data_IF_379564372005
#
_entry.id   IF_379564372005
#
_cell.length_a   1.000
_cell.length_b   1.000
_cell.length_c   1.000
_cell.angle_alpha   90.00
_cell.angle_beta   90.00
_cell.angle_gamma   90.00
#
_symmetry.space_group_name_H-M   'P 1'
#
loop_
_entity.id
_entity.type
_entity.pdbx_description
1 polymer ?
#
# COMPACT_ATOMS: atom_id res chain seq x y z
N UNK A 1 12.09 -3.35 28.12
CA UNK A 1 11.06 -3.07 27.68
C UNK A 1 11.47 -2.62 26.64
N UNK A 2 12.03 -1.39 26.90
CA UNK A 2 12.95 -0.25 25.75
C UNK A 2 13.74 -1.20 24.93
N UNK A 3 14.83 -2.32 25.08
CA UNK A 3 15.91 -3.32 24.85
C UNK A 3 15.02 -4.21 23.45
N UNK A 4 13.61 -4.62 24.24
CA UNK A 4 12.94 -5.51 23.60
C UNK A 4 12.41 -5.48 22.42
N UNK A 5 11.85 -4.10 22.00
CA UNK A 5 11.47 -3.49 20.54
C UNK A 5 12.92 -2.97 20.03
N UNK A 6 13.59 -2.88 20.36
CA UNK A 6 15.21 -2.45 19.32
C UNK A 6 15.80 -3.43 19.03
N UNK A 7 15.39 -4.76 19.53
CA UNK A 7 15.85 -6.41 19.64
C UNK A 7 15.02 -6.83 18.18
N UNK A 8 13.54 -6.44 18.12
CA UNK A 8 12.54 -6.58 17.67
C UNK A 8 13.02 -6.00 16.17
N UNK A 9 12.78 -4.91 16.53
CA UNK A 9 12.93 -3.84 15.03
C UNK A 9 14.87 -4.38 14.52
N UNK A 10 15.67 -4.87 15.02
CA UNK A 10 17.36 -4.99 14.43
C UNK A 10 16.99 -6.50 13.92
N UNK A 11 15.80 -7.41 13.92
CA UNK A 11 15.50 -8.76 13.79
C UNK A 11 14.95 -8.58 12.32
N UNK A 12 13.26 -7.60 12.56
CA UNK A 12 12.87 -7.01 11.22
C UNK A 12 13.32 -6.69 9.90
N UNK A 13 14.97 -5.93 10.52
CA UNK A 13 15.55 -4.91 9.71
C UNK A 13 16.90 -5.63 9.03
N UNK A 14 17.15 -7.19 9.71
CA UNK A 14 18.00 -7.79 9.20
C UNK A 14 17.39 -8.96 8.20
N UNK A 15 16.24 -9.42 8.37
CA UNK A 15 15.04 -10.24 7.64
C UNK A 15 14.68 -9.55 6.25
N UNK A 16 14.70 -7.90 6.55
CA UNK A 16 14.22 -7.16 5.18
C UNK A 16 14.96 -7.10 4.42
N UNK A 17 16.46 -6.60 4.68
CA UNK A 17 17.85 -6.50 4.10
C UNK A 17 18.34 -7.70 3.55
N UNK A 18 17.93 -9.13 4.22
CA UNK A 18 18.11 -10.39 3.36
C UNK A 18 17.39 -10.53 2.35
N UNK A 19 16.36 -10.35 2.51
CA UNK A 19 15.08 -10.80 1.33
C UNK A 19 15.42 -9.73 0.29
N UNK A 20 15.53 -8.48 0.52
CA UNK A 20 15.92 -7.26 -0.81
C UNK A 20 16.98 -7.62 -1.50
N UNK A 21 17.80 -8.18 -0.65
CA UNK A 21 19.45 -8.47 -1.47
C UNK A 21 19.11 -9.52 -2.61
N UNK A 22 17.49 -9.80 -2.58
CA UNK A 22 17.59 -11.06 -3.95
C UNK A 22 17.73 -10.23 -4.78
N UNK A 23 16.73 -9.36 -5.24
CA UNK A 23 16.69 -8.78 -6.40
C UNK A 23 16.18 -7.61 -5.81
N UNK A 24 16.17 -6.41 -7.35
CA UNK A 24 16.00 -5.18 -6.87
C UNK A 24 14.48 -4.63 -7.45
N UNK A 25 13.51 -5.58 -8.15
CA UNK A 25 12.60 -5.64 -8.86
C UNK A 25 11.89 -6.49 -7.80
N UNK A 26 11.16 -6.22 -6.75
CA UNK A 26 10.36 -7.45 -5.44
C UNK A 26 8.82 -7.51 -5.82
N UNK A 27 8.34 -8.91 -6.64
CA UNK A 27 7.30 -9.01 -6.81
C UNK A 27 6.50 -9.03 -5.31
N UNK A 28 5.01 -8.39 -6.20
CA UNK A 28 4.11 -8.37 -4.76
C UNK A 28 4.21 -9.79 -4.21
N UNK A 29 4.15 -10.69 -4.24
CA UNK A 29 3.55 -12.18 -3.32
C UNK A 29 4.89 -12.50 -2.49
N UNK A 30 5.98 -11.80 -3.20
CA UNK A 30 6.64 -11.93 -2.32
C UNK A 30 7.11 -11.07 -0.93
N UNK A 31 6.22 -9.59 -1.13
CA UNK A 31 6.22 -8.98 0.35
C UNK A 31 4.70 -9.46 1.20
N UNK A 32 3.91 -10.13 0.60
CA UNK A 32 2.72 -11.05 0.86
C UNK A 32 3.38 -11.95 1.86
N UNK A 33 4.21 -13.03 1.47
CA UNK A 33 4.38 -14.40 1.98
C UNK A 33 5.47 -13.77 2.90
N UNK A 34 5.92 -12.51 3.07
CA UNK A 34 6.74 -11.95 3.95
C UNK A 34 5.89 -11.53 5.35
N UNK A 35 4.73 -11.03 4.69
CA UNK A 35 3.39 -10.88 5.96
C UNK A 35 4.07 -9.56 6.12
N UNK A 36 4.48 -8.69 5.41
CA UNK A 36 4.64 -6.83 5.35
C UNK A 36 3.58 -6.30 5.07
N UNK A 37 2.78 -6.76 4.09
CA UNK A 37 1.21 -6.04 3.82
C UNK A 37 0.04 -6.21 4.63
N UNK A 38 0.65 -6.85 5.51
CA UNK A 38 -0.38 -7.15 6.90
C UNK A 38 -0.40 -6.34 8.11
N UNK A 39 1.17 -5.60 8.34
CA UNK A 39 1.61 -5.56 9.38
C UNK A 39 0.51 -4.22 9.87
N UNK A 40 0.24 -3.26 8.75
CA UNK A 40 -1.04 -2.02 10.08
C UNK A 40 -2.22 -2.61 10.01
N UNK A 41 -2.38 -3.77 9.62
CA UNK A 41 -4.03 -4.69 9.38
C UNK A 41 -4.16 -4.96 11.04
N UNK A 42 -5.59 -5.13 11.65
CA UNK A 42 -6.12 -5.37 12.81
C UNK A 42 -5.86 -6.60 13.44
N UNK A 43 -5.09 -7.40 14.08
CA UNK A 43 -4.87 -9.02 14.49
C UNK A 43 -6.41 -9.75 14.61
N UNK A 44 -7.29 -9.02 14.59
CA UNK A 44 -8.61 -9.33 15.34
C UNK A 44 -8.67 -9.84 13.56
N UNK A 45 -8.72 -9.36 12.57
CA UNK A 45 -9.10 -9.47 11.35
C UNK A 45 -7.72 -10.26 10.86
N UNK A 46 -6.99 -10.55 10.69
CA UNK A 46 -5.84 -11.85 10.55
C UNK A 46 -4.51 -10.69 9.89
N UNK A 47 -4.57 -9.42 10.25
CA UNK A 47 -3.00 -8.64 10.31
C UNK A 47 -2.46 -9.20 11.61
N UNK A 48 -1.12 -8.30 11.49
CA UNK A 48 -0.09 -8.14 12.54
C UNK A 48 -0.08 -7.13 13.77
N UNK A 49 -1.52 -6.58 13.68
CA UNK A 49 -1.88 -5.16 14.46
C UNK A 49 -0.07 -4.60 15.11
N UNK A 50 0.63 -3.81 14.28
CA UNK A 50 1.60 -3.39 13.98
C UNK A 50 1.17 -1.75 13.91
N UNK A 51 2.28 -1.48 14.44
CA UNK A 51 1.97 0.35 14.49
C UNK A 51 2.98 0.62 13.01
N UNK A 52 2.53 1.91 12.72
CA UNK A 52 3.75 2.43 11.25
C UNK A 52 5.18 2.58 11.85
N UNK A 53 5.18 2.28 13.13
CA UNK A 53 6.93 2.18 13.63
C UNK A 53 7.59 0.67 12.61
N UNK A 54 6.75 -0.48 12.46
CA UNK A 54 7.09 -1.66 11.52
C UNK A 54 7.43 -1.08 10.89
N UNK A 55 6.06 -0.90 9.80
CA UNK A 55 6.20 -0.24 8.38
C UNK A 55 7.07 0.85 8.34
N UNK A 56 7.55 1.16 8.96
CA UNK A 56 8.77 2.37 8.62
C UNK A 56 9.97 1.47 8.49
N UNK A 57 10.49 0.37 9.35
CA UNK A 57 11.77 -0.27 9.06
C UNK A 57 11.67 -0.57 7.76
N UNK A 58 10.51 -1.56 7.28
CA UNK A 58 10.52 -1.68 6.15
C UNK A 58 10.73 -0.71 4.43
N UNK A 59 10.23 0.11 5.10
CA UNK A 59 10.08 1.50 4.26
C UNK A 59 11.81 2.08 3.98
N UNK A 60 12.29 2.01 5.67
CA UNK A 60 13.52 2.20 5.42
C UNK A 60 14.43 0.93 4.52
N UNK A 61 14.30 -0.08 4.88
CA UNK A 61 14.93 -1.16 3.96
C UNK A 61 14.71 -1.29 2.64
N UNK A 62 13.44 -0.84 2.22
CA UNK A 62 13.09 -0.87 0.62
C UNK A 62 14.12 0.82 -0.24
N UNK A 63 14.45 1.49 0.94
CA UNK A 63 15.30 2.68 0.57
C UNK A 63 16.42 2.20 0.47
N UNK A 64 16.77 1.60 1.57
CA UNK A 64 18.53 1.36 1.56
C UNK A 64 18.69 0.23 0.23
N UNK A 65 17.79 -0.71 -0.18
CA UNK A 65 18.14 -1.72 -1.43
C UNK A 65 17.76 -0.89 -2.63
N UNK A 66 17.06 0.19 -2.62
CA UNK A 66 16.67 0.66 -3.76
C UNK A 66 15.51 -0.02 -4.69
N UNK A 67 14.63 -0.80 -3.62
CA UNK A 67 14.12 -2.12 -4.56
C UNK A 67 13.00 -0.88 -4.79
N UNK A 68 12.33 -1.65 -6.30
CA UNK A 68 11.45 -1.34 -6.64
C UNK A 68 9.77 -2.42 -6.39
N UNK A 69 9.05 -1.72 -6.11
CA UNK A 69 8.45 -2.89 -5.52
C UNK A 69 6.65 -1.99 -5.40
N UNK A 70 5.45 -2.62 -4.87
CA UNK A 70 4.12 -1.58 -5.12
C UNK A 70 4.08 -1.37 -3.50
N UNK A 71 4.85 -1.98 -2.35
CA UNK A 71 4.80 -1.47 -0.90
C UNK A 71 3.87 -0.49 -0.37
N UNK A 72 4.51 0.62 -1.49
CA UNK A 72 3.95 2.01 -0.68
C UNK A 72 2.69 2.23 -0.85
N UNK A 73 2.54 2.13 -2.23
CA UNK A 73 0.93 2.57 -2.50
C UNK A 73 -0.17 1.33 -2.46
N UNK A 74 0.60 0.33 -2.23
CA UNK A 74 -0.93 -1.06 -2.16
C UNK A 74 -0.86 -1.26 -0.38
N UNK A 75 0.27 -1.79 0.08
CA UNK A 75 0.02 -1.80 1.54
C UNK A 75 0.07 -0.04 1.96
N UNK A 76 1.16 0.47 2.50
CA UNK A 76 1.08 1.17 3.36
C UNK A 76 0.49 2.58 3.30
N UNK A 77 -0.02 3.27 1.89
CA UNK A 77 -0.95 4.38 1.66
C UNK A 77 -2.62 3.72 1.81
N UNK A 78 -2.70 2.13 1.30
CA UNK A 78 -4.19 2.12 1.26
C UNK A 78 -4.61 1.51 2.43
N UNK A 79 -3.68 0.69 3.30
CA UNK A 79 -3.96 0.37 4.99
C UNK A 79 -4.18 1.60 5.77
N UNK A 80 -2.92 2.31 5.39
CA UNK A 80 -2.96 3.60 6.69
C UNK A 80 -4.60 4.95 6.22
N UNK A 81 -4.59 4.48 4.99
CA UNK A 81 -6.01 5.23 4.48
C UNK A 81 -7.81 4.83 4.96
N UNK A 82 -7.37 3.52 4.64
CA UNK A 82 -8.58 2.14 5.19
C UNK A 82 -8.83 2.50 6.67
N UNK A 83 -7.54 2.40 8.08
CA UNK A 83 -7.47 2.16 9.19
C UNK A 83 -8.56 3.95 9.52
N UNK A 84 -7.87 4.75 8.98
CA UNK A 84 -8.83 6.17 8.86
C UNK A 84 -9.95 6.21 8.89
N UNK A 85 -10.77 5.59 7.45
CA UNK A 85 -12.30 5.08 7.15
C UNK A 85 -12.76 4.55 8.91
N UNK A 86 -14.20 4.73 8.73
CA UNK A 86 -15.16 4.01 9.52
C UNK A 86 -15.10 2.62 9.78
N UNK A 87 -14.44 1.94 10.43
CA UNK A 87 -14.54 0.48 11.09
C UNK A 87 -15.76 0.03 10.55
N UNK A 88 -15.75 -1.24 9.88
CA UNK A 88 -17.11 -2.03 9.80
C UNK A 88 -16.68 -2.99 8.71
N UNK A 89 -17.52 -3.65 8.13
CA UNK A 89 -17.42 -4.88 7.23
C UNK A 89 -16.78 -4.48 5.86
N UNK A 90 -16.79 -3.30 5.01
CA UNK A 90 -16.64 -2.84 4.01
C UNK A 90 -14.59 -2.47 4.14
N UNK A 91 -14.89 -1.94 4.98
CA UNK A 91 -13.27 -1.34 5.43
C UNK A 91 -12.73 -2.78 6.11
N UNK A 92 -13.29 -3.43 6.26
CA UNK A 92 -12.50 -4.76 7.25
C UNK A 92 -12.13 -5.83 6.35
N UNK A 93 -13.02 -5.79 5.13
CA UNK A 93 -12.79 -6.64 3.82
C UNK A 93 -11.67 -6.21 2.97
N UNK A 94 -11.49 -4.94 2.67
CA UNK A 94 -10.56 -4.45 2.06
C UNK A 94 -8.80 -4.29 2.68
N UNK A 95 -8.88 -4.44 4.02
CA UNK A 95 -7.99 -4.52 5.15
C UNK A 95 -7.39 -5.51 4.92
N UNK A 96 -8.74 -6.92 5.01
CA UNK A 96 -7.77 -8.56 4.52
C UNK A 96 -7.50 -8.69 3.40
N UNK A 97 -8.22 -8.12 2.13
CA UNK A 97 -7.63 -8.48 1.41
C UNK A 97 -6.59 -7.68 0.75
N UNK A 98 -5.69 -6.45 1.49
CA UNK A 98 -4.66 -6.09 1.40
C UNK A 98 -3.74 -7.25 2.11
N UNK A 99 -4.06 -7.35 3.39
CA UNK A 99 -2.79 -8.09 4.20
C UNK A 99 -2.56 -9.58 3.30
N UNK A 100 -3.65 -10.37 2.94
CA UNK A 100 -3.63 -11.52 2.12
C UNK A 100 -2.92 -11.72 0.51
N UNK A 101 -3.08 -10.21 0.31
CA UNK A 101 -2.54 -9.93 -0.87
C UNK A 101 -3.62 -9.96 -2.26
N UNK A 102 -4.55 -10.55 -2.05
CA UNK A 102 -5.81 -10.93 -2.94
C UNK A 102 -6.11 -9.62 -3.93
N UNK A 103 -5.83 -8.45 -3.21
CA UNK A 103 -6.49 -6.99 -3.89
C UNK A 103 -5.02 -6.26 -3.62
N UNK A 104 -4.22 -5.63 -4.89
CA UNK A 104 -3.65 -4.56 -4.78
C UNK A 104 -4.73 -2.98 -4.73
N UNK A 105 -4.64 -2.56 -3.76
CA UNK A 105 -5.29 -1.28 -3.70
C UNK A 105 -4.48 0.15 -3.99
N UNK A 106 -4.92 1.12 -5.02
CA UNK A 106 -3.97 2.45 -5.04
C UNK A 106 -4.95 3.07 -4.70
N UNK A 107 -4.32 4.34 -3.67
CA UNK A 107 -4.64 5.50 -3.57
C UNK A 107 -4.66 6.76 -4.28
N UNK A 108 -5.92 7.66 -4.99
CA UNK A 108 -5.90 8.17 -5.52
C UNK A 108 -6.01 9.62 -4.03
N UNK A 109 -4.99 10.45 -3.96
CA UNK A 109 -5.39 11.48 -2.90
C UNK A 109 -6.45 12.84 -3.39
N UNK A 110 -6.24 13.02 -4.52
CA UNK A 110 -6.85 14.36 -5.17
C UNK A 110 -7.33 14.14 -6.69
N UNK A 111 -7.47 15.41 -7.08
CA UNK A 111 -7.70 15.45 -9.03
C UNK A 111 -9.00 14.82 -9.13
N UNK A 112 -10.02 14.12 -8.22
CA UNK A 112 -11.64 13.79 -8.84
C UNK A 112 -12.37 15.04 -7.66
N UNK A 113 -13.99 14.27 -8.43
CA UNK A 113 -15.19 14.87 -7.32
C UNK A 113 -16.03 13.88 -7.39
N UNK A 114 -17.16 13.82 -7.09
CA UNK A 114 -18.51 13.60 -7.17
C UNK A 114 -19.30 13.99 -7.41
N UNK A 115 -20.78 14.53 -8.55
CA UNK A 115 -21.48 14.69 -8.80
C UNK A 115 -22.63 13.87 -9.14
N UNK A 116 -23.48 13.91 -8.40
CA UNK A 116 -24.52 13.31 -8.77
C UNK A 116 -24.79 11.43 -8.80
N UNK A 117 -23.83 11.15 -8.36
CA UNK A 117 -23.11 9.58 -7.83
C UNK A 117 -22.21 9.02 -8.59
N UNK A 118 -21.59 10.08 -9.54
CA UNK A 118 -20.07 9.87 -10.41
C UNK A 118 -19.25 10.19 -9.73
N UNK A 119 -18.23 9.67 -10.39
CA UNK A 119 -16.80 10.22 -9.89
C UNK A 119 -16.08 10.68 -11.50
N UNK A 120 -15.78 11.72 -11.28
CA UNK A 120 -15.22 11.91 -12.51
C UNK A 120 -13.97 12.86 -12.02
N UNK A 121 -12.79 12.93 -12.70
CA UNK A 121 -11.67 13.86 -12.49
C UNK A 121 -10.16 13.02 -13.68
N UNK A 122 -9.38 13.64 -12.85
CA UNK A 122 -7.97 13.31 -13.28
C UNK A 122 -6.64 13.44 -12.10
N UNK A 123 -5.80 12.20 -11.56
CA UNK A 123 -4.55 12.36 -11.01
C UNK A 123 -3.60 11.97 -11.80
N UNK A 124 -2.34 12.98 -11.73
CA UNK A 124 -1.23 12.14 -12.28
C UNK A 124 0.06 11.99 -10.81
N UNK A 125 0.79 11.00 -10.84
CA UNK A 125 2.08 10.42 -10.32
C UNK A 125 1.40 9.81 -9.19
N UNK A 126 0.21 9.07 -9.32
CA UNK A 126 -0.38 8.48 -8.20
C UNK A 126 0.48 6.98 -8.08
N UNK A 127 1.16 6.88 -6.70
CA UNK A 127 1.88 5.42 -6.26
C UNK A 127 1.02 4.19 -7.12
N UNK A 128 1.66 3.19 -7.71
CA UNK A 128 1.69 2.23 -7.53
C UNK A 128 -0.05 1.63 -8.26
N UNK A 129 -0.42 2.60 -9.09
CA UNK A 129 -1.87 2.49 -9.23
C UNK A 129 -1.89 1.79 -10.57
N UNK A 130 -0.49 1.76 -11.15
CA UNK A 130 -0.11 0.96 -12.83
C UNK A 130 -0.18 -0.63 -12.22
N UNK A 131 -1.18 -1.37 -12.46
CA UNK A 131 -1.43 -3.07 -12.02
C UNK A 131 -2.19 -3.11 -10.76
N UNK A 132 -2.55 -1.63 -10.02
CA UNK A 132 -3.52 -2.43 -8.76
C UNK A 132 -4.91 -3.00 -9.89
N UNK A 133 -5.49 -3.41 -8.43
CA UNK A 133 -7.04 -4.33 -8.89
C UNK A 133 -7.83 -2.93 -8.39
N UNK A 134 -7.67 -1.80 -7.29
CA UNK A 134 -8.68 -1.28 -6.94
C UNK A 134 -8.18 0.62 -7.40
N UNK A 135 -9.04 1.59 -7.27
CA UNK A 135 -8.48 2.95 -6.71
C UNK A 135 -9.01 3.22 -5.66
N UNK A 136 -8.76 3.71 -4.53
CA UNK A 136 -9.19 4.29 -2.95
C UNK A 136 -9.09 5.61 -2.98
N UNK A 137 -10.52 6.75 -4.03
CA UNK A 137 -10.30 8.22 -4.17
C UNK A 137 -11.00 8.54 -3.21
N UNK A 138 -9.72 9.48 -2.46
CA UNK A 138 -10.44 10.50 -1.86
C UNK A 138 -10.79 11.69 -2.38
N UNK A 139 -12.04 12.39 -1.54
CA UNK A 139 -13.28 13.12 -2.23
C UNK A 139 -13.47 13.81 -1.17
N UNK A 140 -13.78 14.95 -1.43
CA UNK A 140 -14.54 16.33 -0.85
C UNK A 140 -15.32 14.88 0.35
N UNK A 141 -16.22 14.36 0.09
CA UNK A 141 -17.12 14.08 0.57
C UNK A 141 -16.47 12.23 1.47
N UNK A 142 -15.78 12.27 1.19
CA UNK A 142 -14.99 10.89 1.75
C UNK A 142 -14.47 9.59 0.95
N UNK A 143 -14.48 8.85 1.15
CA UNK A 143 -13.38 8.14 -0.27
C UNK A 143 -14.51 7.27 -0.78
N UNK A 144 -14.09 7.10 -2.18
CA UNK A 144 -14.89 6.20 -2.92
C UNK A 144 -13.99 4.96 -3.66
N UNK A 145 -14.66 4.00 -3.46
CA UNK A 145 -13.93 2.75 -4.38
C UNK A 145 -14.26 2.45 -5.89
N UNK A 146 -13.37 1.86 -6.35
CA UNK A 146 -13.63 1.89 -8.12
C UNK A 146 -12.86 1.02 -8.55
N UNK A 147 -12.84 -0.15 -9.15
CA UNK A 147 -12.49 -1.19 -10.17
C UNK A 147 -11.12 -0.01 -10.95
N UNK A 148 -10.04 -0.63 -10.97
CA UNK A 148 -9.27 -0.37 -11.44
C UNK A 148 -9.35 -0.65 -13.38
N UNK A 149 -10.05 -1.46 -13.79
CA UNK A 149 -10.70 -1.73 -14.76
C UNK A 149 -11.48 -0.77 -15.40
N UNK A 150 -12.12 -0.10 -14.65
CA UNK A 150 -13.35 0.87 -15.01
C UNK A 150 -12.52 2.47 -15.20
N UNK A 151 -11.61 1.91 -15.11
CA UNK A 151 -10.68 4.07 -15.15
C UNK A 151 -9.50 3.67 -15.81
N UNK A 152 -9.29 4.56 -16.88
CA UNK A 152 -7.70 4.87 -17.44
C UNK A 152 -6.55 5.09 -16.46
N UNK A 153 -6.33 3.76 -16.62
CA UNK A 153 -4.60 4.19 -15.83
C UNK A 153 -3.67 4.07 -16.87
N UNK A 154 -2.73 4.85 -17.00
CA UNK A 154 -1.45 4.73 -17.49
C UNK A 154 -0.25 4.94 -16.84
N UNK A 155 0.65 4.15 -16.97
CA UNK A 155 1.79 3.90 -16.01
C UNK A 155 3.07 5.22 -16.86
N UNK A 156 3.04 6.40 -16.05
CA UNK A 156 4.28 7.24 -16.09
C UNK A 156 5.53 7.21 -15.40
N UNK A 157 6.73 6.82 -16.91
CA UNK A 157 7.83 6.50 -16.42
C UNK A 157 8.39 7.92 -15.76
N UNK A 158 9.25 7.91 -14.65
CA UNK A 158 9.81 8.68 -13.97
C UNK A 158 11.62 8.75 -14.07
N UNK A 159 12.19 9.63 -13.66
CA UNK A 159 13.77 9.96 -13.26
C UNK A 159 14.06 8.13 -11.98
N UNK A 160 13.37 8.30 -11.04
CA UNK A 160 13.50 7.22 -10.23
C UNK A 160 12.80 6.09 -10.58
N UNK A 161 13.82 4.86 -11.18
CA UNK A 161 12.58 3.96 -11.63
C UNK A 161 12.32 3.11 -10.44
N UNK A 162 12.57 3.26 -9.14
CA UNK A 162 12.27 2.34 -7.80
C UNK A 162 10.86 3.10 -7.85
N UNK A 163 10.29 4.26 -8.34
CA UNK A 163 8.50 4.49 -8.47
C UNK A 163 7.80 3.98 -9.31
N UNK A 164 6.94 3.41 -9.21
CA UNK A 164 6.39 3.33 -10.18
C UNK A 164 4.37 3.82 -10.09
N UNK A 165 4.77 5.31 -10.66
CA UNK A 165 3.78 6.23 -11.01
C UNK A 165 2.70 5.63 -12.24
N UNK A 166 1.64 6.28 -11.43
CA UNK A 166 0.49 6.16 -13.05
C UNK A 166 -0.50 7.56 -13.11
N UNK A 167 -1.05 7.99 -14.00
CA UNK A 167 -2.09 8.75 -14.17
C UNK A 167 -3.14 7.86 -14.44
N UNK A 168 -3.84 8.28 -13.85
CA UNK A 168 -5.58 7.89 -13.92
C UNK A 168 -6.24 8.67 -13.74
#
# INVERSE_FOLDING_TARGET
MATDFEEFHDELRSVAGDLLAKDRDVDWAVLVDAGWTGLEVPDAIGGAGATFAETAVILEQIGRAAAANSYLGSAVLAAGVLNLLQAGAPTDELLVAVADGSSRIAVVTEGFTVSAGALSGHAEFVPDAAGADQLLVLTGAGAALVRAADVTVTAQPVVDETRRLATV
#
